data_IF_841569315826
#
_entry.id   IF_841569315826
#
_cell.length_a   1.000
_cell.length_b   1.000
_cell.length_c   1.000
_cell.angle_alpha   90.00
_cell.angle_beta   90.00
_cell.angle_gamma   90.00
#
_symmetry.space_group_name_H-M   'P 1'
#
loop_
_entity.id
_entity.type
_entity.pdbx_description
1 polymer ?
#
# COMPACT_ATOMS: atom_id res chain seq x y z
N UNK A 1 14.74 -21.91 -20.27
CA UNK A 1 13.63 -22.18 -18.78
C UNK A 1 14.07 -23.87 -19.16
N UNK A 2 15.10 -24.25 -17.92
CA UNK A 2 15.36 -25.98 -17.71
C UNK A 2 13.47 -26.22 -17.10
N UNK A 3 13.58 -27.45 -17.61
CA UNK A 3 11.93 -27.74 -17.18
C UNK A 3 11.80 -27.90 -15.38
N UNK A 4 13.15 -28.15 -14.62
CA UNK A 4 13.12 -27.92 -13.04
C UNK A 4 12.64 -26.31 -12.91
N UNK A 5 13.46 -25.38 -13.57
CA UNK A 5 13.23 -24.07 -13.22
C UNK A 5 11.53 -23.50 -13.56
N UNK A 6 11.12 -24.11 -14.57
CA UNK A 6 9.83 -24.10 -14.62
C UNK A 6 9.22 -24.91 -13.84
N UNK A 7 9.23 -25.85 -13.11
CA UNK A 7 8.42 -26.44 -12.05
C UNK A 7 8.72 -25.99 -10.70
N UNK A 8 10.07 -25.46 -10.31
CA UNK A 8 10.36 -24.45 -8.77
C UNK A 8 9.34 -23.25 -9.23
N UNK A 9 9.20 -22.25 -10.11
CA UNK A 9 8.11 -21.43 -10.05
C UNK A 9 6.57 -21.91 -10.10
N UNK A 10 6.24 -22.93 -10.44
CA UNK A 10 5.15 -23.27 -10.49
C UNK A 10 4.82 -23.44 -9.00
N UNK A 11 5.41 -24.08 -8.43
CA UNK A 11 5.45 -24.56 -6.67
C UNK A 11 5.58 -23.43 -5.78
N UNK A 12 6.14 -22.43 -6.50
CA UNK A 12 6.22 -21.19 -5.57
C UNK A 12 4.83 -20.12 -5.71
N UNK A 13 4.23 -19.99 -7.41
CA UNK A 13 3.56 -19.69 -7.10
C UNK A 13 1.69 -20.41 -6.74
N UNK A 14 1.64 -21.71 -6.47
CA UNK A 14 1.10 -22.65 -5.55
C UNK A 14 0.87 -22.73 -4.20
N UNK A 15 2.20 -22.09 -4.33
CA UNK A 15 3.04 -21.64 -2.00
C UNK A 15 2.24 -20.46 -2.07
N UNK A 16 2.20 -19.23 -3.00
CA UNK A 16 1.59 -18.26 -2.63
C UNK A 16 0.36 -18.01 -2.72
N UNK A 17 -0.75 -18.93 -3.68
CA UNK A 17 -1.82 -18.65 -3.62
C UNK A 17 -2.61 -19.26 -2.50
N UNK A 18 -2.08 -20.98 -2.02
CA UNK A 18 -2.32 -21.04 -0.65
C UNK A 18 -2.10 -20.40 1.07
N UNK A 19 -1.35 -19.53 0.70
CA UNK A 19 -1.05 -18.41 1.63
C UNK A 19 -2.09 -17.43 1.53
N UNK A 20 -2.60 -16.91 0.49
CA UNK A 20 -3.51 -16.30 -0.20
C UNK A 20 -5.12 -16.73 0.47
N UNK A 21 -5.01 -17.90 0.45
CA UNK A 21 -6.31 -18.60 0.89
C UNK A 21 -6.50 -18.71 2.73
N UNK A 22 -4.94 -19.18 2.95
CA UNK A 22 -5.27 -19.02 4.16
C UNK A 22 -5.52 -17.81 4.99
N UNK A 23 -4.78 -16.54 4.66
CA UNK A 23 -5.09 -15.02 4.93
C UNK A 23 -6.45 -14.86 4.64
N UNK A 24 -7.36 -15.73 3.65
CA UNK A 24 -8.83 -15.00 3.95
C UNK A 24 -8.76 -13.90 2.50
N UNK A 25 -7.98 -14.05 1.78
CA UNK A 25 -8.07 -13.51 0.41
C UNK A 25 -8.61 -13.72 -0.49
N UNK A 26 -10.16 -13.15 -0.89
CA UNK A 26 -10.83 -14.14 -1.85
C UNK A 26 -10.50 -14.66 -3.20
N UNK A 27 -10.63 -15.05 -4.10
CA UNK A 27 -10.45 -15.42 -5.34
C UNK A 27 -10.45 -14.22 -6.33
N UNK A 28 -11.55 -13.71 -6.13
CA UNK A 28 -11.73 -12.41 -6.85
C UNK A 28 -10.86 -11.51 -6.94
N UNK A 29 -10.11 -11.48 -5.78
CA UNK A 29 -9.19 -10.42 -5.17
C UNK A 29 -7.51 -10.54 -6.27
N UNK A 30 -7.59 -11.52 -6.79
CA UNK A 30 -6.16 -11.97 -7.31
C UNK A 30 -5.93 -12.56 -8.75
N UNK A 31 -5.56 -12.45 -9.71
CA UNK A 31 -5.53 -13.36 -10.97
C UNK A 31 -3.54 -13.54 -11.45
N UNK A 32 -3.51 -15.18 -11.72
CA UNK A 32 -2.14 -15.37 -11.63
C UNK A 32 -2.45 -15.44 -13.53
N UNK A 33 -1.39 -13.71 -13.27
CA UNK A 33 -1.29 -13.68 -14.99
C UNK A 33 0.42 -13.78 -15.56
N UNK A 34 0.73 -15.20 -16.00
CA UNK A 34 2.05 -15.96 -16.82
C UNK A 34 2.51 -14.75 -18.04
N UNK A 35 1.78 -13.59 -18.13
CA UNK A 35 2.32 -12.68 -19.18
C UNK A 35 3.28 -11.92 -18.54
N UNK A 36 2.99 -11.21 -16.87
CA UNK A 36 3.74 -9.90 -16.03
C UNK A 36 5.28 -10.37 -16.86
N UNK A 37 5.83 -9.05 -17.70
CA UNK A 37 7.25 -9.25 -18.21
C UNK A 37 7.49 -7.86 -17.09
N UNK A 38 8.46 -7.96 -16.62
CA UNK A 38 8.44 -6.13 -15.70
C UNK A 38 9.88 -6.29 -16.29
N UNK A 39 9.97 -4.68 -16.67
CA UNK A 39 11.42 -4.69 -17.34
C UNK A 39 12.69 -4.07 -16.23
N UNK A 40 12.70 -5.15 -15.26
CA UNK A 40 13.68 -5.17 -14.51
C UNK A 40 14.08 -6.25 -13.73
N UNK A 41 15.19 -6.64 -14.10
CA UNK A 41 16.28 -8.01 -14.57
C UNK A 41 16.40 -8.31 -12.80
N UNK A 42 16.29 -7.84 -12.41
CA UNK A 42 16.27 -7.94 -10.41
C UNK A 42 15.54 -9.44 -9.96
N UNK A 43 14.14 -9.19 -10.77
CA UNK A 43 12.81 -9.93 -9.92
C UNK A 43 13.39 -11.33 -10.04
N UNK A 44 13.33 -12.46 -9.01
CA UNK A 44 13.94 -13.61 -8.86
C UNK A 44 13.21 -14.37 -8.99
N UNK A 45 11.83 -14.21 -8.64
CA UNK A 45 10.60 -14.99 -8.08
C UNK A 45 9.32 -14.83 -8.24
N UNK A 46 8.21 -14.63 -7.06
CA UNK A 46 6.86 -13.70 -7.45
C UNK A 46 7.32 -12.53 -7.72
N UNK A 47 5.98 -12.32 -8.26
CA UNK A 47 5.89 -10.45 -8.73
C UNK A 47 3.98 -10.33 -8.88
N UNK A 48 4.45 -9.12 -7.94
CA UNK A 48 2.72 -8.62 -7.91
C UNK A 48 2.62 -7.52 -8.70
N UNK A 49 1.90 -6.92 -9.15
CA UNK A 49 1.09 -5.76 -9.83
C UNK A 49 -0.11 -5.65 -9.19
N UNK A 50 -1.30 -4.61 -8.38
CA UNK A 50 -2.21 -4.07 -8.17
C UNK A 50 -2.89 -3.17 -9.24
N UNK A 51 -3.68 -3.24 -9.49
CA UNK A 51 -4.71 -2.42 -10.34
C UNK A 51 -5.97 -2.33 -9.55
N UNK A 52 -6.27 -0.87 -10.16
CA UNK A 52 -8.10 -0.55 -9.17
C UNK A 52 -8.88 -0.73 -10.29
N UNK A 53 -9.57 -1.57 -9.80
CA UNK A 53 -11.09 -1.98 -11.11
C UNK A 53 -11.47 -1.03 -11.81
N UNK A 54 -11.73 -0.92 -13.01
CA UNK A 54 -12.40 -0.16 -14.57
C UNK A 54 -11.62 0.85 -14.19
N UNK A 55 -9.69 1.24 -13.45
CA UNK A 55 -9.45 2.26 -13.81
C UNK A 55 -7.68 1.67 -14.32
N UNK A 56 -7.83 0.74 -14.97
CA UNK A 56 -6.73 -0.12 -15.20
C UNK A 56 -5.70 0.81 -16.14
N UNK A 57 -6.38 1.67 -16.76
CA UNK A 57 -5.43 2.46 -17.90
C UNK A 57 -4.43 3.58 -16.96
N UNK A 58 -4.54 3.46 -15.74
CA UNK A 58 -3.84 4.28 -15.06
C UNK A 58 -2.29 3.26 -14.29
N UNK A 59 -2.70 2.50 -15.17
CA UNK A 59 -1.68 1.28 -14.50
C UNK A 59 -1.33 0.42 -13.57
N UNK A 60 -0.48 -0.36 -12.87
CA UNK A 60 -0.49 -0.29 -11.46
C UNK A 60 -0.24 0.58 -10.35
N UNK A 61 -0.45 0.34 -9.42
CA UNK A 61 -0.62 1.59 -8.33
C UNK A 61 0.29 0.93 -7.02
N UNK A 62 0.08 -0.62 -7.07
CA UNK A 62 1.34 -1.07 -5.99
C UNK A 62 2.08 -2.37 -7.24
N UNK A 63 3.14 -2.32 -6.66
CA UNK A 63 4.03 -3.40 -7.03
C UNK A 63 5.03 -3.97 -6.34
N UNK A 64 5.70 -5.12 -6.38
CA UNK A 64 6.44 -5.76 -5.83
C UNK A 64 7.00 -6.70 -6.41
N UNK A 65 7.81 -7.62 -6.01
CA UNK A 65 8.20 -8.78 -5.81
C UNK A 65 9.18 -9.51 -5.13
N UNK A 66 9.73 -11.02 -4.95
CA UNK A 66 11.30 -11.41 -4.45
C UNK A 66 12.03 -10.99 -5.48
N UNK A 67 13.22 -10.63 -5.09
CA UNK A 67 14.20 -10.18 -5.21
C UNK A 67 15.21 -10.88 -4.44
N UNK A 68 16.45 -11.93 -4.81
CA UNK A 68 17.54 -12.60 -4.51
C UNK A 68 18.82 -11.95 -4.44
N UNK A 69 18.84 -11.01 -5.31
CA UNK A 69 19.98 -10.80 -6.03
C UNK A 69 20.39 -9.42 -5.87
N UNK A 70 19.68 -8.70 -5.67
CA UNK A 70 19.61 -6.70 -5.51
C UNK A 70 20.84 -6.50 -4.68
N UNK A 71 20.56 -7.12 -3.40
CA UNK A 71 22.46 -6.93 -2.88
C UNK A 71 23.44 -6.86 -3.32
N UNK A 72 23.57 -8.12 -4.21
CA UNK A 72 25.08 -8.42 -4.50
C UNK A 72 25.48 -7.34 -5.07
N UNK A 73 25.31 -6.21 -5.97
CA UNK A 73 26.34 -5.22 -5.69
C UNK A 73 26.88 -4.16 -4.87
N UNK A 74 26.44 -4.86 -3.77
CA UNK A 74 27.05 -3.55 -2.79
C UNK A 74 27.37 -4.96 -1.52
N UNK A 75 27.21 -6.17 -1.28
CA UNK A 75 27.89 -7.54 -0.88
C UNK A 75 28.33 -8.63 -1.46
N UNK A 76 29.38 -9.61 -0.93
CA UNK A 76 29.81 -10.64 -1.05
C UNK A 76 28.37 -12.15 -0.88
N UNK A 77 27.34 -11.18 0.15
CA UNK A 77 26.58 -12.47 0.76
C UNK A 77 24.75 -12.65 0.13
N UNK A 78 24.88 -13.39 -0.16
CA UNK A 78 23.63 -13.42 -0.76
C UNK A 78 22.16 -12.78 0.01
N UNK A 79 21.60 -11.45 -0.26
CA UNK A 79 20.73 -11.45 0.72
C UNK A 79 18.94 -11.50 -0.14
N UNK A 80 18.26 -12.88 0.28
CA UNK A 80 16.64 -12.47 0.04
C UNK A 80 15.84 -11.20 0.45
N UNK A 81 14.99 -10.78 -0.72
CA UNK A 81 14.27 -9.86 -0.28
C UNK A 81 13.20 -10.14 -0.61
N UNK A 82 11.94 -9.71 0.05
CA UNK A 82 10.80 -9.41 -0.65
C UNK A 82 10.17 -7.95 -0.49
N UNK A 83 9.68 -6.94 -1.90
CA UNK A 83 9.75 -5.95 -1.24
C UNK A 83 7.95 -5.28 -2.11
N UNK A 84 7.32 -4.44 -2.05
CA UNK A 84 6.43 -3.64 -2.54
C UNK A 84 6.68 -2.25 -2.35
N UNK A 85 6.04 -1.73 -3.47
CA UNK A 85 6.06 -0.35 -3.67
C UNK A 85 5.02 0.51 -4.20
N UNK A 86 4.78 1.33 -3.36
CA UNK A 86 3.01 2.08 -3.61
C UNK A 86 3.60 3.00 -4.62
N UNK A 87 2.75 3.18 -5.54
CA UNK A 87 2.58 4.41 -6.09
C UNK A 87 1.64 5.64 -6.18
N UNK A 88 2.21 6.12 -4.86
CA UNK A 88 1.33 7.41 -3.86
C UNK A 88 0.61 8.56 -5.20
N UNK A 89 1.46 8.52 -5.83
CA UNK A 89 1.07 10.09 -6.66
C UNK A 89 0.33 9.51 -7.67
N UNK A 90 0.26 8.16 -8.13
CA UNK A 90 -0.84 7.47 -9.44
C UNK A 90 -2.22 7.19 -8.59
N UNK A 91 -1.88 6.31 -7.43
CA UNK A 91 -3.02 6.18 -6.26
C UNK A 91 -3.72 7.59 -6.07
N UNK A 92 -3.36 8.52 -5.83
CA UNK A 92 -4.10 10.09 -5.45
C UNK A 92 -4.57 10.66 -6.52
N UNK A 93 -4.30 10.43 -7.65
CA UNK A 93 -4.74 10.66 -9.09
C UNK A 93 -5.99 9.83 -9.40
N UNK A 94 -6.20 9.15 -8.85
CA UNK A 94 -7.14 8.04 -8.87
C UNK A 94 -8.20 7.67 -8.06
N UNK A 95 -8.04 8.72 -6.65
CA UNK A 95 -8.82 8.38 -5.72
C UNK A 95 -9.49 9.99 -5.84
N UNK A 96 -8.90 10.88 -6.42
CA UNK A 96 -9.62 12.49 -6.67
C UNK A 96 -10.20 11.98 -7.77
N UNK A 97 -10.09 11.51 -9.01
CA UNK A 97 -10.76 11.18 -10.29
C UNK A 97 -12.42 10.19 -9.94
N UNK A 98 -12.19 9.09 -8.81
CA UNK A 98 -13.30 8.00 -8.56
C UNK A 98 -14.42 9.04 -7.57
N UNK A 99 -13.91 10.65 -7.17
CA UNK A 99 -14.32 11.43 -6.09
C UNK A 99 -14.20 10.88 -4.67
N UNK A 100 -13.57 9.89 -4.47
CA UNK A 100 -13.00 9.42 -2.87
C UNK A 100 -12.78 10.48 -2.39
N UNK A 101 -11.60 11.72 -2.89
CA UNK A 101 -10.72 12.52 -1.66
C UNK A 101 -11.99 13.73 -1.31
N UNK A 102 -12.93 13.57 -2.37
CA UNK A 102 -14.08 14.82 -2.18
C UNK A 102 -15.37 14.30 -0.88
N UNK A 103 -15.21 13.33 -1.15
CA UNK A 103 -16.29 13.03 0.09
C UNK A 103 -15.74 12.28 1.34
N UNK A 104 -14.32 12.12 1.19
CA UNK A 104 -13.64 11.69 2.47
C UNK A 104 -13.70 12.77 3.28
N UNK A 105 -14.11 12.71 4.42
CA UNK A 105 -14.06 13.41 5.82
C UNK A 105 -13.15 13.33 6.60
N UNK A 106 -11.82 13.95 6.54
CA UNK A 106 -11.15 14.19 7.87
C UNK A 106 -11.72 14.76 8.89
N UNK A 107 -11.89 14.03 9.98
CA UNK A 107 -12.23 14.59 11.62
C UNK A 107 -11.06 15.78 11.39
N UNK A 108 -11.47 17.12 11.38
CA UNK A 108 -11.69 18.15 12.10
C UNK A 108 -10.12 17.87 12.90
N UNK A 109 -9.04 18.11 12.97
CA UNK A 109 -8.07 18.00 14.08
C UNK A 109 -8.32 18.32 15.68
N UNK A 110 -8.37 18.50 16.60
CA UNK A 110 -8.42 19.33 17.52
C UNK A 110 -8.15 20.54 17.60
N UNK A 111 -8.29 21.98 17.34
CA UNK A 111 -7.73 22.82 16.81
C UNK A 111 -7.12 23.63 18.58
N UNK A 112 -7.86 23.38 19.17
CA UNK A 112 -7.54 23.84 20.81
C UNK A 112 -8.15 22.50 21.87
N UNK A 113 -7.33 22.71 22.92
CA UNK A 113 -7.66 22.06 24.02
C UNK A 113 -7.43 22.56 25.26
N UNK A 114 -8.19 22.80 25.60
CA UNK A 114 -8.54 23.91 27.28
C UNK A 114 -9.02 22.72 28.54
N UNK A 115 -7.64 22.69 29.36
CA UNK A 115 -7.66 22.25 30.20
C UNK A 115 -7.80 22.87 31.60
N UNK A 116 -8.86 22.90 32.65
CA UNK A 116 -9.02 24.03 33.65
C UNK A 116 -7.82 23.11 34.79
N UNK A 117 -7.32 24.41 34.96
CA UNK A 117 -6.35 23.43 36.28
C UNK A 117 -6.78 24.54 37.87
N UNK A 118 -7.08 24.05 38.74
CA UNK A 118 -7.47 24.26 39.84
C UNK A 118 -8.87 24.87 39.49
N UNK A 119 -9.13 26.20 40.01
CA UNK A 119 -10.30 26.75 40.34
C UNK A 119 -10.50 27.90 38.93
N UNK A 120 -9.88 27.31 37.80
CA UNK A 120 -9.96 28.20 36.63
C UNK A 120 -11.00 28.10 35.47
N UNK A 121 -11.85 27.16 35.72
CA UNK A 121 -12.99 27.02 35.34
C UNK A 121 -13.75 28.20 33.84
N UNK A 122 -14.05 29.07 35.37
CA UNK A 122 -14.70 30.31 34.48
C UNK A 122 -13.60 30.83 33.24
N UNK A 123 -12.69 31.17 33.76
CA UNK A 123 -11.87 31.47 32.68
C UNK A 123 -11.72 31.11 31.52
N UNK A 124 -11.50 29.56 31.66
CA UNK A 124 -11.30 28.74 30.56
C UNK A 124 -12.31 28.74 29.83
N UNK A 125 -13.98 28.85 30.21
CA UNK A 125 -14.93 29.24 29.21
C UNK A 125 -15.35 30.66 28.57
N UNK A 126 -14.47 31.66 29.38
CA UNK A 126 -14.54 33.12 28.88
C UNK A 126 -13.33 32.79 27.40
N UNK A 127 -12.28 31.88 27.34
CA UNK A 127 -11.15 31.65 26.50
C UNK A 127 -11.89 30.88 25.31
N UNK A 128 -12.99 30.15 25.72
CA UNK A 128 -13.67 28.96 24.91
C UNK A 128 -14.89 29.68 24.10
N UNK A 129 -15.27 30.90 24.66
CA UNK A 129 -16.41 31.91 24.35
C UNK A 129 -15.68 32.55 23.08
N UNK A 130 -14.57 33.16 23.51
CA UNK A 130 -13.58 34.27 22.45
C UNK A 130 -13.21 33.49 21.15
N UNK A 131 -12.50 31.97 21.70
CA UNK A 131 -12.69 31.32 20.26
C UNK A 131 -13.48 30.99 19.25
N UNK A 132 -15.07 30.74 19.94
CA UNK A 132 -16.12 30.87 18.98
C UNK A 132 -16.56 31.66 18.30
N UNK A 133 -15.96 32.91 18.68
CA UNK A 133 -16.37 34.20 18.21
C UNK A 133 -15.79 34.61 17.17
N UNK A 134 -14.30 33.89 17.19
CA UNK A 134 -13.18 34.33 16.02
C UNK A 134 -13.36 32.77 14.79
N UNK A 135 -14.19 32.00 14.51
CA UNK A 135 -14.21 30.72 13.94
C UNK A 135 -15.81 30.83 13.76
#
# INVERSE_FOLDING_TARGET
MNSEEFKKGIEEIETVRKMLEILGVDDNEYTINLKIIRGLDYYTGTVIETFLIGNENYGSICSGGRYDNLAENYTDNILPGVGISIGLTRLFFVLKEIGFLDNYKVEKPMEYLIIPIGDTLEYCVEIYKMLLIYH
#
